data_IF_485057601316
#
_entry.id   IF_485057601316
#
_cell.length_a   1.000
_cell.length_b   1.000
_cell.length_c   1.000
_cell.angle_alpha   90.00
_cell.angle_beta   90.00
_cell.angle_gamma   90.00
#
_symmetry.space_group_name_H-M   'P 1'
#
loop_
_entity.id
_entity.type
_entity.pdbx_description
1 polymer ?
#
# COMPACT_ATOMS: atom_id res chain seq x y z
N UNK A 1 5.14 8.79 -11.35
CA UNK A 1 4.66 10.70 -11.13
C UNK A 1 3.48 10.47 -10.27
N UNK A 2 3.86 10.17 -9.31
CA UNK A 2 2.48 10.34 -8.54
C UNK A 2 1.55 10.70 -8.53
N UNK A 3 0.23 10.85 -8.32
CA UNK A 3 -1.34 11.36 -8.46
C UNK A 3 -1.13 12.03 -7.62
N UNK A 4 -1.53 13.32 -8.36
CA UNK A 4 -1.27 14.46 -7.26
C UNK A 4 -2.34 14.49 -5.71
N UNK A 5 -3.61 13.74 -5.44
CA UNK A 5 -4.00 13.30 -4.77
C UNK A 5 -3.69 12.70 -3.80
N UNK A 6 -2.86 11.88 -4.00
CA UNK A 6 -2.12 11.37 -2.76
C UNK A 6 -1.16 11.98 -2.19
N UNK A 7 -0.81 12.92 -2.69
CA UNK A 7 0.23 14.30 -2.22
C UNK A 7 -1.03 15.24 -1.19
N UNK A 8 -1.98 15.21 -1.44
CA UNK A 8 -2.73 16.45 -0.89
C UNK A 8 -3.47 15.90 0.39
N UNK A 9 -3.66 13.95 0.72
CA UNK A 9 -4.64 13.99 1.85
C UNK A 9 -3.25 13.29 3.09
N UNK A 10 -2.20 13.40 2.47
CA UNK A 10 -1.42 12.57 3.59
C UNK A 10 -0.71 14.09 4.13
N UNK A 11 -1.04 15.18 4.03
CA UNK A 11 -0.75 16.72 3.81
C UNK A 11 -1.33 17.76 5.04
N UNK A 12 -2.07 16.46 6.13
CA UNK A 12 -3.25 17.08 6.69
C UNK A 12 -2.99 18.35 7.44
N UNK A 13 -4.14 19.54 6.87
CA UNK A 13 -4.23 21.15 7.55
C UNK A 13 -4.37 21.14 9.09
N UNK A 14 -3.74 22.70 9.49
CA UNK A 14 -3.04 22.67 11.13
C UNK A 14 -5.18 22.36 11.98
N UNK A 15 -5.03 21.77 13.08
CA UNK A 15 -6.11 21.82 13.86
C UNK A 15 -5.25 22.77 15.08
N UNK A 16 -5.42 24.20 14.99
CA UNK A 16 -5.21 24.93 15.67
C UNK A 16 -6.27 24.85 17.37
N UNK A 17 -5.66 24.37 18.42
CA UNK A 17 -6.80 24.48 19.71
C UNK A 17 -5.51 24.73 20.50
N UNK A 18 -5.43 25.56 21.54
CA UNK A 18 -4.60 25.79 22.75
C UNK A 18 -5.32 25.14 24.02
N UNK A 19 -4.67 23.57 24.75
CA UNK A 19 -5.44 23.36 26.00
C UNK A 19 -4.57 23.33 27.03
N UNK A 20 -4.84 24.05 28.19
CA UNK A 20 -4.27 24.35 29.29
C UNK A 20 -4.10 22.59 29.92
N UNK A 21 -2.77 22.28 30.97
CA UNK A 21 -2.05 21.44 31.30
C UNK A 21 -3.05 20.45 32.46
N UNK A 22 -3.65 19.56 32.30
CA UNK A 22 -4.41 18.62 33.09
C UNK A 22 -3.43 17.13 33.93
N UNK A 23 -2.91 17.69 35.11
CA UNK A 23 -2.18 16.69 35.69
C UNK A 23 -2.84 15.15 35.57
N UNK A 24 -2.29 14.20 34.74
CA UNK A 24 -3.32 12.40 34.59
C UNK A 24 -2.04 11.92 35.54
N UNK A 25 -2.60 11.03 36.08
CA UNK A 25 -1.92 10.08 36.83
C UNK A 25 -1.61 8.87 35.83
N UNK A 26 -0.65 8.00 36.28
CA UNK A 26 -0.45 6.94 34.92
C UNK A 26 -1.15 5.68 34.67
N UNK A 27 -2.02 6.19 33.68
CA UNK A 27 -2.66 5.02 33.48
C UNK A 27 -1.83 3.82 33.20
N UNK A 28 -2.49 2.99 33.82
CA UNK A 28 -1.44 1.63 33.45
C UNK A 28 -1.49 1.22 31.56
N UNK A 29 -0.55 1.47 31.04
CA UNK A 29 -0.35 1.51 29.50
C UNK A 29 -0.80 -0.19 29.29
N UNK A 30 -1.89 -0.43 29.07
CA UNK A 30 -2.13 -1.29 27.69
C UNK A 30 -1.07 -1.84 26.90
N UNK A 31 -0.75 -2.75 26.92
CA UNK A 31 0.49 -3.43 26.01
C UNK A 31 -0.06 -2.90 24.56
N UNK A 32 0.68 -2.34 23.84
CA UNK A 32 0.71 -2.10 22.01
C UNK A 32 0.96 -3.61 21.87
N UNK A 33 -0.30 -4.19 20.96
CA UNK A 33 -0.07 -5.52 20.17
C UNK A 33 1.66 -5.56 19.90
N UNK A 34 2.64 -6.10 20.00
CA UNK A 34 3.98 -6.45 19.35
C UNK A 34 3.31 -6.13 17.91
N UNK A 35 4.20 -5.24 17.07
CA UNK A 35 3.86 -5.75 15.41
C UNK A 35 4.63 -7.43 15.26
N UNK A 36 4.24 -7.80 14.36
CA UNK A 36 4.97 -9.23 14.22
C UNK A 36 6.08 -9.04 13.06
N UNK A 37 7.27 -10.12 13.18
CA UNK A 37 8.15 -9.73 12.07
C UNK A 37 7.49 -10.01 11.07
N UNK A 38 7.97 -9.92 9.65
CA UNK A 38 7.74 -9.74 8.08
C UNK A 38 7.88 -10.81 8.13
N UNK A 39 6.85 -11.66 6.85
CA UNK A 39 6.92 -12.84 6.71
C UNK A 39 7.94 -13.22 5.55
N UNK A 40 8.57 -14.09 5.37
CA UNK A 40 9.52 -14.38 4.28
C UNK A 40 8.89 -14.47 2.98
N UNK A 41 9.01 -13.52 2.05
CA UNK A 41 8.56 -13.85 0.60
C UNK A 41 8.99 -14.87 -0.32
N UNK A 42 8.40 -15.30 -0.88
CA UNK A 42 8.62 -16.67 -1.73
C UNK A 42 9.36 -15.83 -2.98
N UNK A 43 10.28 -16.46 -3.79
CA UNK A 43 10.77 -16.24 -4.91
C UNK A 43 9.44 -16.34 -6.00
N UNK A 44 9.28 -15.53 -7.14
CA UNK A 44 8.62 -15.65 -8.23
C UNK A 44 9.02 -16.85 -8.73
N UNK A 45 7.97 -17.68 -9.17
CA UNK A 45 7.74 -18.80 -9.95
C UNK A 45 7.12 -18.72 -11.41
N UNK A 46 7.29 -19.56 -12.53
CA UNK A 46 6.80 -19.00 -13.47
C UNK A 46 5.36 -19.39 -13.92
N UNK A 47 4.89 -18.15 -14.30
CA UNK A 47 3.37 -18.11 -14.39
C UNK A 47 2.55 -17.42 -13.24
N UNK A 48 3.77 -16.78 -12.48
CA UNK A 48 3.12 -15.94 -11.20
C UNK A 48 3.80 -14.55 -11.66
N UNK A 49 2.80 -13.53 -11.17
CA UNK A 49 3.04 -11.89 -11.15
C UNK A 49 2.41 -10.97 -10.26
N UNK A 50 3.42 -10.57 -9.82
CA UNK A 50 3.04 -9.45 -8.72
C UNK A 50 1.87 -8.28 -8.86
N UNK A 51 1.22 -7.64 -8.83
CA UNK A 51 0.28 -6.84 -8.97
C UNK A 51 0.37 -5.43 -7.39
N UNK A 52 0.51 -4.44 -7.77
CA UNK A 52 0.28 -3.36 -6.78
C UNK A 52 -1.19 -2.79 -6.81
N UNK A 53 -2.02 -3.01 -6.05
CA UNK A 53 -2.94 -2.23 -5.28
C UNK A 53 -3.12 -1.20 -4.04
N UNK A 54 -3.47 -0.28 -4.38
CA UNK A 54 -3.30 1.17 -3.68
C UNK A 54 -4.39 1.39 -2.70
N UNK A 55 -4.16 1.81 -1.45
CA UNK A 55 -4.49 1.36 -0.26
C UNK A 55 -6.16 2.21 -0.40
N UNK A 56 -6.21 3.55 -1.25
CA UNK A 56 -7.34 3.91 -1.61
C UNK A 56 -8.08 3.38 -2.31
N UNK A 57 -8.44 2.34 -3.06
CA UNK A 57 -9.08 1.52 -3.71
C UNK A 57 -9.96 0.16 -2.93
N UNK A 58 -9.40 0.18 -2.11
CA UNK A 58 -9.93 -1.01 -0.70
C UNK A 58 -11.10 0.20 -0.15
N UNK A 59 -10.23 1.13 0.14
CA UNK A 59 -11.03 1.99 0.94
C UNK A 59 -12.27 2.73 0.65
N UNK A 60 -12.24 3.26 -0.72
CA UNK A 60 -13.36 4.63 -1.56
C UNK A 60 -13.67 3.26 -1.88
N UNK A 61 -13.09 2.85 -3.21
CA UNK A 61 -13.87 2.19 -3.71
C UNK A 61 -15.11 0.45 -3.11
N UNK A 62 -14.27 0.46 -2.37
CA UNK A 62 -14.64 -1.08 -1.56
C UNK A 62 -14.31 -2.21 -2.38
N UNK A 63 -13.18 -2.14 -2.94
CA UNK A 63 -12.83 -3.74 -3.56
C UNK A 63 -11.65 -4.43 -2.73
N UNK A 64 -12.27 -5.73 -2.54
CA UNK A 64 -11.44 -6.94 -2.12
C UNK A 64 -10.97 -7.93 -2.59
N UNK A 65 -10.63 -8.26 -2.08
CA UNK A 65 -9.63 -9.79 -3.03
C UNK A 65 -9.00 -10.76 -1.90
N UNK A 66 -9.69 -12.49 -1.61
CA UNK A 66 -8.98 -13.03 -0.78
C UNK A 66 -8.08 -13.84 -2.10
N UNK A 67 -7.33 -14.47 -1.16
CA UNK A 67 -6.42 -16.02 -1.72
C UNK A 67 -7.38 -16.82 -2.07
N UNK A 68 -6.81 -17.46 -3.24
CA UNK A 68 -7.78 -18.78 -3.76
C UNK A 68 -8.74 -18.23 -4.51
N UNK A 69 -8.98 -16.77 -4.79
CA UNK A 69 -10.18 -16.23 -5.82
C UNK A 69 -9.39 -16.37 -7.07
N UNK A 70 -10.24 -16.52 -8.14
CA UNK A 70 -10.12 -16.50 -9.69
C UNK A 70 -10.22 -14.56 -9.78
N UNK A 71 -9.54 -14.09 -10.93
CA UNK A 71 -9.66 -12.94 -10.78
C UNK A 71 -9.42 -12.81 -12.59
N UNK A 72 -10.15 -11.23 -13.01
CA UNK A 72 -10.15 -11.43 -14.50
C UNK A 72 -9.95 -9.52 -14.22
N UNK A 73 -8.55 -9.27 -14.63
CA UNK A 73 -8.26 -7.74 -14.24
C UNK A 73 -7.61 -7.06 -15.52
N UNK A 74 -8.09 -5.84 -15.29
CA UNK A 74 -7.20 -4.65 -16.40
C UNK A 74 -6.28 -4.21 -15.67
N UNK A 75 -5.40 -3.98 -16.40
CA UNK A 75 -4.06 -3.61 -15.26
C UNK A 75 -3.35 -2.51 -15.98
N UNK A 76 -2.36 -1.70 -15.31
CA UNK A 76 -1.33 -0.85 -16.48
C UNK A 76 0.20 -1.06 -15.40
N UNK A 77 1.19 -0.38 -16.11
CA UNK A 77 2.79 -0.34 -15.71
C UNK A 77 2.54 0.27 -14.18
N UNK A 78 3.25 -0.55 -13.61
CA UNK A 78 3.37 0.05 -12.08
C UNK A 78 3.95 1.51 -11.56
N UNK A 79 3.89 2.55 -10.57
CA UNK A 79 5.00 3.26 -10.25
C UNK A 79 6.15 2.62 -9.93
N UNK A 80 7.04 2.48 -10.39
CA UNK A 80 8.02 1.85 -9.81
C UNK A 80 9.25 2.57 -8.96
N UNK A 81 8.69 3.92 -8.85
CA UNK A 81 10.00 4.92 -8.05
C UNK A 81 9.09 5.20 -7.10
N UNK A 82 7.78 4.58 -6.80
CA UNK A 82 6.84 4.97 -5.23
C UNK A 82 7.26 3.33 -5.05
N UNK A 83 7.44 2.18 -5.69
CA UNK A 83 7.60 1.13 -4.77
C UNK A 83 9.01 0.79 -4.29
N UNK A 84 10.09 1.57 -5.04
CA UNK A 84 11.22 1.15 -5.08
C UNK A 84 11.67 2.00 -3.67
N UNK A 85 11.05 3.15 -2.90
CA UNK A 85 11.02 4.22 -2.56
C UNK A 85 10.83 3.37 -1.41
N UNK A 86 9.56 2.80 -0.94
CA UNK A 86 8.94 2.22 0.29
C UNK A 86 9.75 0.95 -0.07
N UNK A 87 9.71 0.23 -0.75
CA UNK A 87 10.58 -1.32 -0.10
C UNK A 87 11.62 -1.59 0.06
N UNK A 88 11.30 -2.15 1.64
CA UNK A 88 13.02 -2.28 2.23
C UNK A 88 13.71 -3.49 1.81
N UNK A 89 13.21 -4.06 0.46
CA UNK A 89 13.52 -5.12 0.02
C UNK A 89 12.91 -5.07 -1.86
N UNK A 90 14.02 -5.18 -2.63
CA UNK A 90 13.27 -4.77 -3.94
C UNK A 90 12.59 -5.94 -4.19
N UNK A 91 11.49 -6.01 -5.09
CA UNK A 91 10.44 -6.43 -5.62
C UNK A 91 9.84 -6.43 -7.04
N UNK A 92 9.65 -7.27 -7.64
CA UNK A 92 9.55 -7.04 -9.44
C UNK A 92 7.74 -6.96 -9.04
N UNK A 93 7.02 -5.77 -9.15
CA UNK A 93 5.80 -5.47 -9.44
C UNK A 93 5.55 -4.56 -10.85
N UNK A 94 5.29 -5.38 -11.42
CA UNK A 94 5.46 -5.01 -13.31
C UNK A 94 3.44 -4.00 -13.09
N UNK A 95 2.96 -4.82 -12.13
CA UNK A 95 1.62 -4.31 -13.14
C UNK A 95 0.84 -3.20 -12.13
N UNK A 96 -0.40 -2.53 -12.03
CA UNK A 96 -0.86 -2.18 -10.87
C UNK A 96 -2.35 -2.53 -11.38
N UNK A 97 -3.36 -2.12 -10.45
CA UNK A 97 -4.93 -1.82 -10.79
C UNK A 97 -4.49 -0.18 -10.47
N UNK A 98 -5.44 0.47 -11.48
CA UNK A 98 -6.23 1.34 -11.52
C UNK A 98 -7.40 2.04 -12.17
N UNK A 99 -8.13 2.72 -11.25
CA UNK A 99 -9.51 2.41 -11.87
C UNK A 99 -9.40 3.52 -12.50
N UNK A 100 -9.10 4.48 -12.49
CA UNK A 100 -8.99 6.19 -13.11
C UNK A 100 -8.50 5.78 -14.73
N UNK A 101 -9.06 5.02 -15.59
CA UNK A 101 -8.34 4.69 -16.93
C UNK A 101 -8.74 5.98 -17.85
N UNK A 102 -10.17 6.54 -17.18
CA UNK A 102 -10.56 7.81 -18.30
C UNK A 102 -9.78 9.30 -18.02
N UNK A 103 -8.59 9.31 -16.92
CA UNK A 103 -8.02 9.41 -16.83
C UNK A 103 -6.57 9.68 -17.60
N UNK A 104 -6.43 8.85 -18.04
CA UNK A 104 -5.10 8.76 -18.41
C UNK A 104 -5.00 8.77 -20.17
N UNK A 105 -3.23 9.16 -19.85
CA UNK A 105 -3.14 9.84 -21.84
C UNK A 105 -2.99 8.26 -22.34
N UNK A 106 -3.02 9.02 -23.87
CA UNK A 106 -3.19 7.50 -24.93
C UNK A 106 -2.23 7.15 -24.75
N UNK A 107 -0.37 7.47 -24.47
CA UNK A 107 0.47 6.88 -24.27
C UNK A 107 0.20 5.43 -22.82
N UNK A 108 -0.26 6.21 -21.56
CA UNK A 108 -0.66 5.27 -20.29
C UNK A 108 -1.62 4.06 -21.01
N UNK A 109 -2.67 4.40 -21.66
CA UNK A 109 -3.71 3.62 -21.95
C UNK A 109 -2.75 2.35 -23.55
N UNK A 110 -1.63 2.32 -24.06
CA UNK A 110 -1.34 1.67 -24.34
C UNK A 110 -0.28 0.54 -23.63
N UNK A 111 0.14 1.14 -22.21
CA UNK A 111 0.61 0.10 -21.30
C UNK A 111 -0.33 -1.00 -20.66
N UNK A 112 -1.88 -1.15 -21.40
CA UNK A 112 -2.88 -1.58 -20.55
C UNK A 112 -2.65 -3.04 -21.02
N UNK A 113 -2.82 -4.25 -20.01
CA UNK A 113 -2.90 -5.35 -20.13
C UNK A 113 -3.63 -6.22 -19.28
N UNK A 114 -4.61 -7.06 -19.66
CA UNK A 114 -5.07 -7.55 -19.20
C UNK A 114 -4.27 -9.07 -18.42
N UNK A 115 -4.59 -9.12 -16.88
CA UNK A 115 -4.26 -10.51 -16.42
C UNK A 115 -5.90 -11.03 -16.05
N UNK A 116 -5.27 -12.32 -16.12
CA UNK A 116 -6.81 -13.95 -15.34
C UNK A 116 -5.37 -14.60 -14.77
N UNK A 117 -6.12 -14.96 -13.87
CA UNK A 117 -5.59 -16.04 -12.79
C UNK A 117 -6.05 -16.36 -11.81
N UNK A 118 -5.32 -16.85 -10.89
CA UNK A 118 -5.69 -17.37 -9.18
C UNK A 118 -5.05 -16.48 -8.18
N UNK A 119 -5.07 -15.73 -7.21
CA UNK A 119 -4.76 -14.96 -6.36
C UNK A 119 -4.20 -16.25 -5.51
N UNK A 120 -2.90 -16.01 -5.61
CA UNK A 120 -1.87 -17.33 -4.45
C UNK A 120 -1.46 -16.33 -3.13
N UNK A 121 -1.42 -15.28 -3.09
CA UNK A 121 -0.54 -14.39 -2.10
C UNK A 121 -0.90 -12.92 -2.07
N UNK A 122 -1.39 -12.14 -1.07
CA UNK A 122 -1.29 -11.50 -0.28
C UNK A 122 -0.26 -10.55 0.66
N UNK A 123 0.23 -9.49 0.16
CA UNK A 123 1.17 -8.90 0.92
C UNK A 123 0.72 -7.54 1.04
N UNK A 124 0.35 -6.87 2.77
CA UNK A 124 0.10 -5.64 2.86
C UNK A 124 1.12 -5.06 2.72
N UNK A 125 1.50 -3.69 2.88
CA UNK A 125 2.92 -3.22 2.71
C UNK A 125 1.82 -1.35 3.46
N UNK A 126 2.55 -1.51 4.73
CA UNK A 126 2.46 0.00 5.22
C UNK A 126 4.21 0.30 5.57
N UNK A 127 3.66 1.82 5.78
CA UNK A 127 5.07 2.45 5.92
C UNK A 127 4.89 3.72 6.92
N UNK A 128 5.76 3.76 7.71
CA UNK A 128 5.76 5.15 8.46
C UNK A 128 6.10 6.35 7.80
N UNK A 129 5.55 7.47 7.89
CA UNK A 129 5.73 9.07 7.29
C UNK A 129 6.72 9.80 8.65
N UNK A 130 7.56 10.09 8.23
CA UNK A 130 8.13 11.19 8.47
C UNK A 130 8.22 12.72 7.90
N UNK A 131 8.79 13.84 8.87
CA UNK A 131 8.53 14.73 8.10
C UNK A 131 9.64 14.84 7.12
N UNK A 132 9.24 15.71 6.51
CA UNK A 132 10.04 16.06 5.14
C UNK A 132 10.42 17.33 5.62
N UNK A 133 11.60 17.81 4.78
CA UNK A 133 12.30 18.83 4.97
C UNK A 133 11.38 20.39 4.20
N UNK A 134 10.10 19.86 3.58
CA UNK A 134 9.31 20.81 3.44
C UNK A 134 8.25 21.15 4.36
N UNK A 135 8.31 22.18 5.08
CA UNK A 135 7.24 22.44 6.29
C UNK A 135 6.02 22.34 5.68
N UNK A 136 4.98 21.11 6.24
CA UNK A 136 3.50 20.82 6.47
C UNK A 136 3.62 19.32 5.69
N UNK A 137 4.51 18.90 5.11
CA UNK A 137 4.63 17.96 4.13
C UNK A 137 5.10 16.25 4.79
N UNK A 138 4.16 15.45 5.10
CA UNK A 138 5.58 14.42 5.62
C UNK A 138 5.21 13.25 4.02
N UNK A 139 7.13 12.49 4.41
CA UNK A 139 7.38 11.59 3.07
C UNK A 139 6.83 10.30 3.90
N UNK A 140 7.21 9.01 3.07
CA UNK A 140 7.28 8.29 3.78
C UNK A 140 8.72 7.81 3.80
N UNK A 141 8.91 7.08 5.15
CA UNK A 141 10.63 6.14 5.61
C UNK A 141 11.18 5.62 4.10
N UNK A 142 11.92 6.34 3.30
CA UNK A 142 12.71 5.52 2.35
C UNK A 142 12.96 4.15 2.69
N UNK A 143 12.78 3.26 1.99
CA UNK A 143 13.23 1.84 2.26
C UNK A 143 12.41 0.92 3.50
N UNK A 144 11.47 1.92 4.01
CA UNK A 144 10.90 1.61 5.52
C UNK A 144 9.67 0.74 5.91
N UNK A 145 9.43 0.53 4.42
CA UNK A 145 7.76 -0.59 4.15
C UNK A 145 7.74 -1.67 5.29
N UNK A 146 6.90 -2.39 5.88
CA UNK A 146 6.98 -3.20 6.00
C UNK A 146 6.02 -4.33 5.34
N UNK A 147 6.47 -5.34 5.36
CA UNK A 147 5.39 -6.48 4.66
C UNK A 147 5.22 -7.52 5.06
N UNK A 148 3.19 -8.00 5.35
CA UNK A 148 2.85 -9.32 5.93
C UNK A 148 2.05 -9.69 5.38
N UNK A 149 1.92 -10.94 5.16
CA UNK A 149 1.03 -11.75 4.33
C UNK A 149 -0.46 -11.88 4.72
N UNK A 150 -1.56 -11.53 4.48
CA UNK A 150 -2.71 -11.52 4.79
C UNK A 150 -3.25 -12.24 3.80
N UNK A 151 -4.90 -13.15 4.28
CA UNK A 151 -5.85 -13.78 3.31
C UNK A 151 -6.64 -13.11 2.09
N UNK A 152 -7.05 -11.60 2.95
CA UNK A 152 -7.50 -10.79 2.05
C UNK A 152 -7.18 -9.71 2.25
N UNK A 153 -7.40 -8.33 1.10
CA UNK A 153 -7.60 -6.75 1.73
C UNK A 153 -7.98 -6.53 3.07
N UNK A 154 -8.88 -6.85 3.28
CA UNK A 154 -10.22 -6.85 4.63
C UNK A 154 -9.57 -7.25 5.68
N UNK A 155 -8.78 -8.79 5.52
CA UNK A 155 -8.13 -9.13 6.83
C UNK A 155 -6.62 -8.37 6.84
N UNK A 156 -6.85 -7.27 7.51
CA UNK A 156 -5.26 -6.70 7.96
C UNK A 156 -4.47 -7.31 9.09
N UNK A 157 -2.95 -6.99 9.14
CA UNK A 157 -2.21 -7.28 10.05
C UNK A 157 -1.79 -6.09 10.96
N UNK A 158 -1.61 -6.57 12.34
CA UNK A 158 -1.19 -4.85 12.79
C UNK A 158 0.25 -4.22 12.34
N UNK A 159 0.15 -3.33 12.35
CA UNK A 159 2.05 -2.57 11.57
C UNK A 159 2.20 -1.35 12.04
N UNK A 160 3.40 -0.97 12.00
CA UNK A 160 3.45 0.40 12.21
C UNK A 160 3.07 1.54 10.58
N UNK A 161 2.57 2.77 11.27
CA UNK A 161 2.16 3.78 9.86
C UNK A 161 1.07 3.65 9.76
N UNK A 162 1.15 3.51 8.05
CA UNK A 162 -0.02 3.35 7.51
C UNK A 162 0.15 2.72 6.41
N UNK A 163 -0.60 1.71 5.79
CA UNK A 163 -1.03 0.82 5.00
C UNK A 163 -1.37 1.68 3.47
N UNK A 164 -0.24 1.41 2.59
CA UNK A 164 -0.14 2.56 1.71
C UNK A 164 -0.78 1.71 0.04
N UNK A 165 -0.77 0.06 0.64
CA UNK A 165 -1.32 -0.83 -0.80
C UNK A 165 -0.71 -2.39 -0.42
N UNK A 166 -1.14 -2.93 -1.32
CA UNK A 166 -1.07 -4.35 -1.33
C UNK A 166 -0.36 -5.04 -2.34
N UNK A 167 0.91 -5.97 -1.99
CA UNK A 167 0.99 -6.73 -3.21
C UNK A 167 0.40 -8.02 -3.34
N UNK A 168 -0.48 -8.47 -5.03
CA UNK A 168 -1.49 -9.44 -5.08
C UNK A 168 -0.41 -10.15 -5.54
N UNK A 169 0.21 -11.53 -5.58
CA UNK A 169 0.68 -12.58 -6.71
C UNK A 169 -0.76 -13.45 -6.97
N UNK A 170 -0.59 -13.07 -8.28
CA UNK A 170 -1.51 -14.12 -9.05
C UNK A 170 -0.82 -14.99 -10.09
N UNK A 171 -1.42 -16.21 -10.01
CA UNK A 171 -0.59 -17.30 -10.70
C UNK A 171 -1.77 -17.53 -12.08
N UNK A 172 -1.61 -17.31 -13.36
CA UNK A 172 -2.25 -17.37 -14.80
C UNK A 172 -1.86 -18.50 -15.38
#
# INVERSE_FOLDING_TARGET
MLPRLLWERLSGGPSNTPSEPVSAAPFPRTPTPAVAPEDPVPALTDGETNVWLTEWQVEDDGFDVAVGEHVAWTLYESDHLWIDQILAVPRTVPLQRDTYDHERSEDELSTRRDLRGVVIRIDQVSVRFVSSERRGYSAPEAHGGQLHTVSSLSNRRPHHGAITGWIVRVRS
#
